data_IF_109283385006
#
_entry.id   IF_109283385006
#
_cell.length_a   1.000
_cell.length_b   1.000
_cell.length_c   1.000
_cell.angle_alpha   90.00
_cell.angle_beta   90.00
_cell.angle_gamma   90.00
#
_symmetry.space_group_name_H-M   'P 1'
#
loop_
_entity.id
_entity.type
_entity.pdbx_description
1 polymer ?
#
# COMPACT_ATOMS: atom_id res chain seq x y z
N UNK A 1 5.46 11.43 3.06
CA UNK A 1 5.45 10.10 3.67
C UNK A 1 4.09 9.49 3.89
N UNK A 2 3.79 10.23 5.05
CA UNK A 2 2.34 9.49 5.94
C UNK A 2 1.11 9.54 4.60
N UNK A 3 0.75 10.38 3.88
CA UNK A 3 0.04 10.88 2.93
C UNK A 3 -0.36 9.56 2.16
N UNK A 4 1.18 8.99 1.23
CA UNK A 4 1.17 8.20 0.67
C UNK A 4 0.93 6.70 1.01
N UNK A 5 1.08 6.50 2.63
CA UNK A 5 0.65 5.42 3.31
C UNK A 5 -0.09 5.52 3.50
N UNK A 6 -1.42 6.15 3.78
CA UNK A 6 -2.88 6.36 3.96
C UNK A 6 -3.26 5.72 2.57
N UNK A 7 -3.33 6.41 1.11
CA UNK A 7 -3.56 5.70 0.02
C UNK A 7 -3.26 4.58 -0.41
N UNK A 8 -2.05 4.04 0.35
CA UNK A 8 -0.97 2.64 -0.45
C UNK A 8 -2.49 1.99 0.56
N UNK A 9 -2.36 1.90 1.96
CA UNK A 9 -3.31 1.11 2.93
C UNK A 9 -4.53 0.81 2.72
N UNK A 10 -5.26 2.44 1.92
CA UNK A 10 -6.74 2.40 1.78
C UNK A 10 -7.00 1.47 0.39
N UNK A 11 -5.34 1.38 -0.63
CA UNK A 11 -5.84 0.84 -2.10
C UNK A 11 -5.42 -0.64 -2.07
N UNK A 12 -4.71 -1.16 -0.95
CA UNK A 12 -4.43 -2.73 -0.30
C UNK A 12 -5.92 -3.27 0.35
N UNK A 13 -5.88 -2.47 1.14
CA UNK A 13 -7.18 -3.23 1.94
C UNK A 13 -9.06 -3.14 0.57
N UNK A 14 -8.81 -2.53 -0.11
CA UNK A 14 -10.09 -2.45 -1.04
C UNK A 14 -9.44 -3.30 -2.16
N UNK A 15 -8.70 -3.88 -2.93
CA UNK A 15 -8.06 -5.10 -3.28
C UNK A 15 -7.94 -6.04 -2.66
N UNK A 16 -7.59 -5.98 -1.24
CA UNK A 16 -7.51 -7.49 -0.35
C UNK A 16 -9.30 -7.68 -0.28
N UNK A 17 -10.07 -6.80 -0.43
CA UNK A 17 -11.60 -7.49 -0.58
C UNK A 17 -12.14 -7.71 -1.58
N UNK A 18 -11.57 -7.07 -2.54
CA UNK A 18 -11.61 -7.45 -4.15
C UNK A 18 -11.21 -8.80 -4.27
N UNK A 19 -10.43 -9.34 -3.66
CA UNK A 19 -9.71 -10.34 -4.07
C UNK A 19 -10.32 -11.59 -3.39
N UNK A 20 -10.70 -11.21 -1.77
CA UNK A 20 -11.43 -12.29 -1.12
C UNK A 20 -13.00 -12.60 -1.44
N UNK A 21 -12.62 -11.84 -2.50
CA UNK A 21 -14.54 -11.97 -2.41
C UNK A 21 -15.59 -10.92 -1.67
N UNK A 22 -15.06 -10.67 -0.38
CA UNK A 22 -15.58 -10.05 0.61
C UNK A 22 -16.14 -8.54 -0.08
N UNK A 23 -17.37 -8.21 0.79
CA UNK A 23 -18.29 -7.26 0.77
C UNK A 23 -17.04 -6.04 0.73
N UNK A 24 -17.47 -4.76 -0.07
CA UNK A 24 -16.34 -4.07 0.04
C UNK A 24 -16.22 -3.29 1.41
N UNK A 25 -15.10 -2.47 2.08
CA UNK A 25 -14.97 -2.41 3.85
C UNK A 25 -15.23 -0.98 3.70
N UNK A 26 -16.28 -0.81 5.08
CA UNK A 26 -16.73 0.47 5.45
C UNK A 26 -15.57 1.41 6.05
N UNK A 27 -15.96 2.52 5.71
CA UNK A 27 -14.89 3.79 6.16
C UNK A 27 -14.36 3.66 7.95
N UNK A 28 -15.03 3.51 8.50
CA UNK A 28 -14.66 3.01 9.73
C UNK A 28 -13.93 1.95 10.32
N UNK A 29 -13.91 0.58 9.32
CA UNK A 29 -13.09 -0.54 9.43
C UNK A 29 -11.62 -0.11 8.82
N UNK A 30 -11.89 0.69 7.63
CA UNK A 30 -10.32 1.35 7.03
C UNK A 30 -9.66 2.14 8.62
N UNK A 31 -10.49 3.25 8.61
CA UNK A 31 -10.03 3.96 9.82
C UNK A 31 -9.34 3.54 11.07
N UNK A 32 -9.93 2.12 11.71
CA UNK A 32 -9.69 1.14 12.33
C UNK A 32 -8.70 0.53 12.29
N UNK A 33 -8.48 -0.12 10.88
CA UNK A 33 -7.63 -0.61 10.40
C UNK A 33 -6.32 -0.07 10.27
N UNK A 34 -6.15 0.98 9.93
CA UNK A 34 -4.97 2.33 9.61
C UNK A 34 -4.81 2.85 11.53
N UNK A 35 -5.62 2.42 11.92
CA UNK A 35 -4.90 2.58 13.75
C UNK A 35 -4.26 1.78 14.30
N UNK A 36 -5.23 0.66 13.80
CA UNK A 36 -4.25 -0.64 14.73
C UNK A 36 -2.68 -0.48 14.51
N UNK A 37 -3.14 -0.25 12.40
CA UNK A 37 -2.14 -0.47 11.87
C UNK A 37 -0.59 0.67 12.45
N UNK A 38 -1.16 1.83 12.62
CA UNK A 38 -0.05 2.50 13.27
C UNK A 38 0.17 2.50 14.90
N UNK A 39 -0.42 1.82 15.81
CA UNK A 39 -0.14 1.10 16.98
C UNK A 39 0.76 -0.26 16.92
N UNK A 40 0.65 -0.32 15.95
CA UNK A 40 1.42 -1.66 15.43
C UNK A 40 2.86 -1.18 15.20
N UNK A 41 2.77 0.14 14.23
CA UNK A 41 4.64 0.57 13.86
C UNK A 41 5.00 1.48 15.09
N UNK A 42 4.38 2.02 16.02
CA UNK A 42 4.85 2.79 17.31
C UNK A 42 5.61 1.81 18.21
N UNK A 43 4.64 0.28 18.31
CA UNK A 43 5.05 -0.79 19.14
C UNK A 43 6.71 -1.44 18.59
N UNK A 44 6.48 -1.59 16.92
CA UNK A 44 7.87 -2.00 16.44
C UNK A 44 8.97 -0.96 16.73
N UNK A 45 8.96 0.51 16.53
CA UNK A 45 9.52 1.37 16.78
C UNK A 45 10.69 1.21 18.05
N UNK A 46 9.34 1.16 19.28
CA UNK A 46 9.72 1.19 20.61
C UNK A 46 10.63 -0.02 21.16
N UNK A 47 10.20 -1.42 20.73
CA UNK A 47 10.91 -2.28 20.18
C UNK A 47 11.78 -2.76 19.52
N UNK A 48 12.43 -1.27 18.75
CA UNK A 48 13.79 -1.36 18.16
C UNK A 48 13.77 -2.32 16.82
N UNK A 49 12.80 -2.82 16.19
CA UNK A 49 12.34 -3.01 14.71
C UNK A 49 12.40 -2.22 13.98
N UNK A 50 13.51 -2.27 12.96
CA UNK A 50 13.48 -1.44 11.76
C UNK A 50 12.39 -1.19 10.43
N UNK A 51 11.81 -2.05 10.55
CA UNK A 51 10.73 -2.73 9.73
C UNK A 51 9.36 -2.44 10.48
N UNK A 52 8.92 -0.94 9.87
CA UNK A 52 6.99 -0.87 10.40
C UNK A 52 6.40 -1.92 9.62
N UNK A 53 5.32 -2.30 10.24
CA UNK A 53 4.25 -3.20 9.96
C UNK A 53 3.71 -2.81 9.20
N UNK A 54 3.40 -2.62 7.78
CA UNK A 54 2.79 -2.33 6.31
C UNK A 54 1.55 -3.36 5.77
N UNK A 55 0.99 -2.39 5.40
CA UNK A 55 -0.01 -3.66 4.81
C UNK A 55 0.42 -4.18 4.05
N UNK A 56 0.91 -5.24 4.04
CA UNK A 56 1.32 -6.31 2.73
C UNK A 56 0.91 -6.75 1.38
N UNK A 57 0.79 -5.66 0.54
CA UNK A 57 0.41 -6.17 -0.90
C UNK A 57 0.50 -7.36 -1.14
N UNK A 58 1.73 -8.18 -0.33
CA UNK A 58 2.34 -9.65 -0.19
C UNK A 58 0.69 -10.47 -0.13
N UNK A 59 0.74 -10.03 1.38
CA UNK A 59 -0.98 -11.19 2.12
C UNK A 59 -1.85 -10.82 1.35
N UNK A 60 -2.07 -9.69 0.42
CA UNK A 60 -3.42 -9.64 -0.25
C UNK A 60 -3.38 -10.24 -1.87
N UNK A 61 -1.80 -9.93 -2.41
CA UNK A 61 -1.89 -10.83 -3.38
C UNK A 61 -2.04 -12.35 -3.18
N UNK A 62 -1.93 -13.39 -1.90
CA UNK A 62 -1.55 -14.57 -1.50
C UNK A 62 -3.60 -14.93 -1.09
N UNK A 63 -4.30 -13.51 -0.41
CA UNK A 63 -5.23 -14.05 -0.05
C UNK A 63 -6.19 -14.23 -1.57
N UNK A 64 -5.19 -13.59 -2.86
CA UNK A 64 -5.93 -14.13 -4.04
C UNK A 64 -6.18 -15.22 -4.92
N UNK A 65 -4.63 -15.45 -4.57
CA UNK A 65 -4.41 -16.64 -4.89
C UNK A 65 -4.38 -17.79 -4.20
N UNK A 66 -5.00 -17.96 -2.92
CA UNK A 66 -4.89 -18.69 -1.70
C UNK A 66 -6.72 -19.52 -1.40
N UNK A 67 -7.34 -17.47 -1.92
CA UNK A 67 -9.05 -17.66 -1.74
C UNK A 67 -8.92 -17.88 -0.59
N UNK A 68 -8.03 -18.18 0.61
CA UNK A 68 -8.36 -18.57 1.77
C UNK A 68 -8.37 -16.91 2.87
N UNK A 69 -9.65 -16.38 2.99
CA UNK A 69 -9.76 -15.13 3.58
C UNK A 69 -9.95 -15.70 5.22
N UNK A 70 -9.78 -16.78 6.15
CA UNK A 70 -10.43 -16.75 7.28
C UNK A 70 -9.94 -16.32 8.44
N UNK A 71 -10.35 -15.59 9.85
CA UNK A 71 -9.65 -14.76 10.18
C UNK A 71 -8.83 -16.07 11.48
N UNK A 72 -9.81 -17.04 11.85
CA UNK A 72 -8.76 -17.90 12.73
C UNK A 72 -7.89 -18.69 12.04
N UNK A 73 -7.65 -18.58 10.78
CA UNK A 73 -6.24 -19.08 9.90
C UNK A 73 -5.36 -17.83 10.86
N UNK A 74 -5.57 -16.89 10.73
CA UNK A 74 -4.17 -15.84 10.63
C UNK A 74 -4.26 -15.70 12.20
N UNK A 75 -5.17 -16.02 13.37
CA UNK A 75 -4.97 -16.06 14.26
C UNK A 75 -3.83 -17.56 15.14
N UNK A 76 -4.47 -18.50 14.45
CA UNK A 76 -3.24 -19.59 14.74
C UNK A 76 -1.98 -19.13 14.21
N UNK A 77 -2.02 -18.85 12.77
CA UNK A 77 -0.59 -18.40 12.40
C UNK A 77 -0.04 -17.12 13.10
N UNK A 78 -0.22 -16.57 13.71
CA UNK A 78 0.17 -15.46 14.69
C UNK A 78 0.26 -16.24 15.61
N UNK A 79 -0.15 -16.89 16.52
CA UNK A 79 0.16 -17.76 17.71
C UNK A 79 1.32 -18.37 17.59
N UNK A 80 1.38 -19.28 16.02
CA UNK A 80 2.63 -20.10 15.42
C UNK A 80 4.03 -18.92 15.30
N UNK A 81 3.83 -17.96 15.10
CA UNK A 81 4.92 -17.10 14.62
C UNK A 81 5.66 -16.37 16.33
N UNK A 82 4.90 -16.20 17.09
CA UNK A 82 5.28 -15.58 18.13
C UNK A 82 5.99 -17.11 19.33
N UNK A 83 5.28 -18.63 18.93
CA UNK A 83 5.68 -19.44 19.36
C UNK A 83 7.15 -20.07 18.52
N UNK A 84 7.23 -19.68 17.57
CA UNK A 84 8.40 -20.12 16.54
C UNK A 84 9.36 -18.56 17.15
N UNK A 85 9.15 -17.46 17.14
CA UNK A 85 9.93 -16.47 17.49
C UNK A 85 10.79 -16.72 19.25
N UNK A 86 10.25 -17.36 19.93
CA UNK A 86 10.88 -18.00 20.90
C UNK A 86 11.95 -19.02 21.09
N UNK A 87 12.00 -19.75 19.88
CA UNK A 87 13.03 -20.74 19.58
C UNK A 87 14.18 -20.19 18.76
N UNK A 88 14.81 -19.77 19.72
CA UNK A 88 16.26 -19.10 18.47
C UNK A 88 16.74 -19.57 17.64
N UNK A 89 16.87 -21.12 18.01
CA UNK A 89 17.57 -21.93 16.78
C UNK A 89 16.51 -21.63 15.08
N UNK A 90 15.30 -21.15 15.53
CA UNK A 90 14.84 -21.06 14.10
C UNK A 90 15.08 -19.71 13.20
N UNK A 91 15.51 -18.89 14.44
CA UNK A 91 16.03 -17.58 13.47
C UNK A 91 17.68 -17.85 13.53
N UNK A 92 17.96 -18.38 13.76
CA UNK A 92 19.41 -19.05 13.42
C UNK A 92 19.05 -19.96 11.54
N UNK A 93 18.68 -20.42 11.54
CA UNK A 93 18.16 -21.23 10.48
C UNK A 93 17.74 -20.43 9.41
N UNK A 94 16.70 -18.96 9.57
CA UNK A 94 16.51 -18.07 8.54
C UNK A 94 17.51 -17.35 8.27
N UNK A 95 18.69 -16.78 9.09
CA UNK A 95 19.57 -16.40 9.00
C UNK A 95 20.73 -17.15 7.61
N UNK A 96 20.70 -18.37 8.08
CA UNK A 96 21.57 -19.27 6.97
C UNK A 96 21.24 -19.52 5.63
N UNK A 97 19.41 -18.64 5.44
CA UNK A 97 19.25 -18.21 4.07
C UNK A 97 20.08 -17.45 3.21
N UNK A 98 21.01 -17.71 2.17
CA UNK A 98 21.61 -17.14 1.13
C UNK A 98 20.67 -16.04 0.38
N UNK A 99 21.60 -14.52 0.75
CA UNK A 99 21.00 -13.22 0.38
C UNK A 99 20.22 -13.47 -1.28
N UNK A 100 20.78 -14.07 -2.24
CA UNK A 100 20.02 -14.58 -3.21
C UNK A 100 18.59 -14.95 -3.25
N UNK A 101 18.52 -16.00 -2.84
CA UNK A 101 17.32 -16.73 -2.46
C UNK A 101 15.70 -15.30 -1.96
N UNK A 102 16.48 -14.79 -1.16
CA UNK A 102 15.51 -13.44 -0.43
C UNK A 102 15.80 -12.49 -1.44
N UNK A 103 15.92 -12.40 -2.29
CA UNK A 103 16.42 -11.48 -3.38
C UNK A 103 15.23 -11.91 -4.45
N UNK A 104 15.22 -13.27 -4.64
CA UNK A 104 14.36 -13.48 -5.63
C UNK A 104 13.17 -13.54 -5.53
N UNK A 105 13.04 -13.91 -3.98
CA UNK A 105 11.61 -13.83 -3.41
C UNK A 105 11.05 -12.36 -3.37
N UNK A 106 11.48 -11.45 -3.05
CA UNK A 106 11.41 -10.21 -2.96
C UNK A 106 11.13 -9.32 -4.95
N UNK A 107 11.61 -10.14 -5.68
CA UNK A 107 11.36 -9.99 -6.90
C UNK A 107 9.76 -10.31 -7.53
N UNK A 108 9.77 -11.38 -7.33
CA UNK A 108 8.30 -12.04 -7.88
C UNK A 108 7.28 -11.32 -7.19
N UNK A 109 7.57 -10.71 -5.20
CA UNK A 109 6.68 -10.08 -4.73
C UNK A 109 6.31 -9.10 -5.39
N UNK A 110 7.16 -8.07 -5.12
CA UNK A 110 6.88 -6.87 -6.02
C UNK A 110 6.84 -6.85 -7.78
N UNK A 111 6.90 -7.75 -8.47
CA UNK A 111 6.28 -7.69 -9.79
C UNK A 111 4.84 -8.16 -9.25
N UNK A 112 4.44 -9.04 -8.31
CA UNK A 112 2.85 -8.94 -7.80
C UNK A 112 2.12 -8.03 -7.33
N UNK A 113 2.99 -7.49 -6.65
CA UNK A 113 2.27 -5.84 -6.05
C UNK A 113 2.04 -5.02 -7.28
N UNK A 114 2.74 -4.61 -8.31
CA UNK A 114 2.87 -3.75 -9.25
C UNK A 114 1.73 -4.50 -10.11
N UNK A 115 1.57 -5.90 -10.37
CA UNK A 115 0.53 -6.00 -11.22
C UNK A 115 -0.87 -5.71 -10.50
N UNK A 116 -1.34 -6.36 -9.41
CA UNK A 116 -2.09 -5.65 -8.74
C UNK A 116 -2.72 -3.90 -8.49
N UNK A 117 -1.45 -3.07 -8.30
CA UNK A 117 -1.65 -1.99 -8.58
C UNK A 117 -2.20 -1.91 -10.06
N UNK A 118 -1.80 -2.15 -10.90
CA UNK A 118 -1.98 -2.15 -12.56
C UNK A 118 -3.24 -2.78 -12.84
N UNK A 119 -4.09 -3.42 -11.90
CA UNK A 119 -5.59 -4.20 -12.08
C UNK A 119 -6.05 -3.23 -11.54
N UNK A 120 -5.67 -1.99 -10.89
CA UNK A 120 -6.67 -0.98 -10.72
C UNK A 120 -7.21 0.02 -11.91
N UNK A 121 -5.98 -0.28 -12.73
CA UNK A 121 -6.56 0.93 -13.95
C UNK A 121 -7.43 0.26 -14.79
N UNK A 122 -8.29 -0.81 -14.74
CA UNK A 122 -9.22 -1.46 -15.30
C UNK A 122 -10.74 -0.60 -14.83
N UNK A 123 -10.78 -0.08 -13.84
CA UNK A 123 -11.48 0.81 -12.90
C UNK A 123 -11.23 1.83 -13.70
N UNK A 124 -10.86 2.57 -14.49
CA UNK A 124 -10.15 3.92 -15.56
C UNK A 124 -11.09 3.44 -16.60
N UNK A 125 -11.24 4.50 -17.49
CA UNK A 125 -11.84 4.53 -18.72
C UNK A 125 -10.47 4.57 -19.56
N UNK A 126 -9.81 3.57 -19.97
CA UNK A 126 -8.59 3.14 -20.59
C UNK A 126 -8.44 3.46 -22.12
N UNK A 127 -9.47 3.76 -22.37
CA UNK A 127 -9.79 3.74 -23.90
C UNK A 127 -9.68 5.41 -24.46
N UNK A 128 -9.63 6.26 -23.04
CA UNK A 128 -9.36 7.92 -23.32
C UNK A 128 -8.00 8.17 -23.34
N UNK A 129 -7.53 8.90 -25.02
CA UNK A 129 -6.30 9.15 -24.66
C UNK A 129 -6.18 10.15 -22.84
N UNK A 130 -6.55 10.71 -22.85
CA UNK A 130 -5.85 11.51 -21.35
C UNK A 130 -5.76 10.28 -20.17
N UNK A 131 -6.29 9.22 -19.79
CA UNK A 131 -6.02 8.61 -18.81
C UNK A 131 -4.47 7.82 -19.45
N UNK A 132 -4.74 7.37 -20.87
CA UNK A 132 -3.83 6.40 -21.30
C UNK A 132 -2.04 7.51 -21.31
N UNK A 133 -2.41 8.92 -21.29
CA UNK A 133 -1.37 10.18 -21.48
C UNK A 133 -0.78 10.09 -19.79
N UNK A 134 -1.80 10.56 -18.58
CA UNK A 134 -1.26 10.25 -17.36
C UNK A 134 -1.01 9.13 -16.68
N UNK A 135 -1.19 7.85 -17.46
CA UNK A 135 -0.87 6.72 -16.63
C UNK A 135 0.57 6.52 -17.13
N UNK A 136 0.97 6.48 -18.73
CA UNK A 136 1.93 6.55 -19.03
C UNK A 136 3.21 7.30 -19.07
N UNK A 137 2.78 8.55 -18.52
CA UNK A 137 3.88 9.78 -18.34
C UNK A 137 4.29 9.57 -16.77
N UNK A 138 2.91 9.38 -15.88
CA UNK A 138 3.32 9.14 -14.38
C UNK A 138 4.12 7.76 -13.96
N UNK A 139 3.61 6.70 -14.88
CA UNK A 139 4.71 5.29 -14.67
C UNK A 139 6.60 6.26 -15.19
N UNK A 140 6.61 6.72 -16.20
CA UNK A 140 8.10 6.64 -16.81
C UNK A 140 8.75 7.89 -16.13
N UNK A 141 8.01 8.84 -15.74
CA UNK A 141 7.82 9.90 -14.55
C UNK A 141 8.55 9.34 -13.29
N UNK A 142 7.84 8.76 -12.85
CA UNK A 142 8.19 7.92 -11.16
C UNK A 142 9.49 6.94 -11.66
N UNK A 143 10.03 6.53 -12.57
CA UNK A 143 10.79 5.71 -12.40
C UNK A 143 12.25 6.70 -12.94
N UNK A 144 12.40 7.29 -14.30
CA UNK A 144 13.43 8.11 -14.68
C UNK A 144 13.76 9.37 -13.74
N UNK A 145 12.94 10.17 -12.94
CA UNK A 145 13.88 10.90 -11.95
C UNK A 145 13.98 10.47 -11.01
N UNK A 146 13.87 9.57 -9.71
CA UNK A 146 14.54 8.51 -8.87
C UNK A 146 16.24 8.23 -9.70
N UNK A 147 16.01 7.57 -10.61
CA UNK A 147 16.67 6.80 -11.49
C UNK A 147 17.81 7.83 -11.81
N UNK A 148 17.76 9.58 -12.14
CA UNK A 148 18.73 10.14 -12.21
C UNK A 148 19.01 10.81 -10.85
N UNK A 149 18.52 10.49 -10.30
CA UNK A 149 18.70 10.94 -8.50
C UNK A 149 19.92 10.13 -8.38
N UNK A 150 19.85 9.11 -8.13
CA UNK A 150 20.55 7.52 -7.90
C UNK A 150 21.80 7.94 -8.83
N UNK A 151 21.69 8.10 -9.83
CA UNK A 151 23.11 8.22 -10.73
C UNK A 151 23.67 9.27 -10.17
N UNK A 152 22.96 10.75 -10.65
CA UNK A 152 23.42 11.73 -10.19
C UNK A 152 24.05 11.73 -8.18
N UNK A 153 23.88 11.27 -7.64
CA UNK A 153 24.59 10.79 -6.15
C UNK A 153 25.58 10.34 -6.11
N UNK A 154 25.58 8.89 -7.23
CA UNK A 154 26.28 8.30 -6.93
C UNK A 154 27.56 9.01 -7.79
N UNK A 155 27.89 9.71 -8.80
CA UNK A 155 28.88 10.31 -9.31
C UNK A 155 29.32 11.60 -8.74
N UNK A 156 28.18 12.30 -7.59
CA UNK A 156 28.95 13.53 -7.61
C UNK A 156 28.90 13.83 -6.01
N UNK A 157 28.50 12.34 -4.94
CA UNK A 157 28.45 12.16 -3.72
C UNK A 157 27.81 13.31 -3.19
N UNK A 158 26.87 13.83 -3.71
CA UNK A 158 26.02 14.65 -3.21
C UNK A 158 24.48 14.81 -3.86
N UNK A 159 23.61 14.93 -3.40
CA UNK A 159 22.09 15.02 -4.03
C UNK A 159 22.04 16.58 -4.90
N UNK A 160 21.48 16.29 -6.21
CA UNK A 160 21.26 17.38 -7.47
C UNK A 160 20.65 18.35 -6.43
N UNK A 161 20.43 18.48 -5.44
CA UNK A 161 20.13 19.71 -4.82
C UNK A 161 20.63 19.82 -4.14
N UNK A 162 21.78 21.39 -3.87
CA UNK A 162 22.70 22.01 -3.15
C UNK A 162 22.78 22.44 -2.68
N UNK A 163 21.69 23.24 -2.15
CA UNK A 163 21.77 24.76 -1.57
C UNK A 163 22.31 25.04 -0.40
N UNK A 164 22.88 26.38 0.20
CA UNK A 164 23.16 26.52 1.54
C UNK A 164 22.27 25.68 3.14
N UNK A 165 21.08 25.79 2.82
CA UNK A 165 20.31 25.09 3.14
C UNK A 165 19.90 23.51 3.58
N UNK A 166 20.89 22.81 4.40
CA UNK A 166 21.08 21.24 4.69
C UNK A 166 19.47 20.61 4.50
N UNK A 167 18.64 20.71 5.50
CA UNK A 167 17.28 20.61 5.68
C UNK A 167 16.62 20.32 4.61
N UNK A 168 16.78 21.55 3.92
CA UNK A 168 15.48 22.01 2.22
C UNK A 168 16.52 20.76 1.60
N UNK A 169 17.74 20.03 1.27
CA UNK A 169 17.98 19.56 0.33
C UNK A 169 17.66 17.75 0.76
N UNK A 170 17.78 17.59 2.53
CA UNK A 170 17.26 16.71 2.66
C UNK A 170 15.78 16.17 1.80
N UNK A 171 15.07 17.18 2.45
CA UNK A 171 13.89 17.20 2.50
C UNK A 171 13.35 16.99 0.45
N UNK A 172 14.00 17.71 -0.31
CA UNK A 172 14.04 17.58 -1.38
C UNK A 172 14.56 15.94 -2.38
N UNK A 173 15.72 15.65 -1.67
CA UNK A 173 16.57 14.84 -2.57
C UNK A 173 15.61 13.24 -1.63
N UNK A 174 15.12 13.37 -0.59
CA UNK A 174 14.01 12.14 -0.02
C UNK A 174 13.04 12.50 -0.25
N UNK A 175 12.59 13.07 -1.13
CA UNK A 175 11.09 13.07 -1.70
C UNK A 175 11.30 12.90 -3.09
N UNK A 176 12.50 13.59 -4.01
CA UNK A 176 12.94 12.62 -5.43
C UNK A 176 13.03 11.44 -5.48
N UNK A 177 14.15 10.60 -4.58
CA UNK A 177 14.77 9.18 -4.59
C UNK A 177 13.61 8.05 -4.71
N UNK A 178 12.06 8.86 -3.74
CA UNK A 178 11.08 8.01 -3.79
C UNK A 178 10.20 7.16 -5.65
N UNK A 179 10.51 6.83 -5.83
CA UNK A 179 9.53 6.48 -7.19
C UNK A 179 7.89 6.59 -7.25
N UNK A 180 7.84 5.73 -5.92
CA UNK A 180 6.50 5.84 -5.85
C UNK A 180 5.43 7.17 -5.57
N UNK A 181 6.22 8.31 -4.77
CA UNK A 181 5.95 10.10 -4.22
C UNK A 181 6.22 10.62 -5.67
N UNK A 182 7.31 10.48 -6.20
CA UNK A 182 7.43 11.32 -7.88
C UNK A 182 6.19 10.51 -8.82
N UNK A 183 5.84 9.47 -8.72
CA UNK A 183 4.88 8.80 -9.86
C UNK A 183 3.51 9.02 -9.13
N UNK A 184 3.44 9.29 -7.71
CA UNK A 184 2.18 10.08 -7.26
C UNK A 184 1.92 11.19 -7.79
N UNK A 185 3.25 12.35 -7.17
CA UNK A 185 2.85 13.54 -7.50
C UNK A 185 2.40 14.29 -9.08
N UNK A 186 2.93 13.46 -10.07
CA UNK A 186 2.92 13.55 -11.66
C UNK A 186 1.86 13.04 -11.75
N UNK A 187 1.62 11.54 -10.92
CA UNK A 187 -0.11 11.32 -11.62
C UNK A 187 -1.09 12.56 -11.71
N UNK A 188 -0.68 13.11 -10.06
CA UNK A 188 -1.93 13.97 -9.23
C UNK A 188 -1.68 15.54 -10.16
N UNK A 189 -0.54 15.77 -10.25
CA UNK A 189 -0.67 17.18 -10.88
C UNK A 189 -1.06 17.23 -12.15
N UNK A 190 -0.75 16.25 -12.97
CA UNK A 190 -1.60 15.50 -14.30
C UNK A 190 -3.08 15.13 -14.41
N UNK A 191 -3.57 14.76 -13.60
CA UNK A 191 -4.91 14.95 -13.56
C UNK A 191 -5.86 16.21 -13.33
N UNK A 192 -5.03 16.59 -12.35
CA UNK A 192 -6.10 18.02 -12.04
C UNK A 192 -5.76 19.08 -13.23
N UNK A 193 -4.79 19.16 -13.77
CA UNK A 193 -4.28 19.82 -15.03
C UNK A 193 -5.20 19.55 -16.45
N UNK A 194 -5.49 18.47 -16.49
CA UNK A 194 -6.16 18.02 -17.81
C UNK A 194 -7.57 17.70 -17.44
N UNK A 195 -8.40 18.85 -17.63
CA UNK A 195 -9.64 18.99 -17.05
C UNK A 195 -10.40 18.51 -18.38
N UNK A 196 -11.42 18.12 -18.39
CA UNK A 196 -12.55 17.74 -19.45
C UNK A 196 -14.22 17.22 -19.11
N UNK A 197 -14.35 17.63 -19.78
CA UNK A 197 -16.11 17.69 -19.47
C UNK A 197 -16.77 16.32 -19.25
N UNK A 198 -16.42 15.30 -19.32
CA UNK A 198 -16.59 13.83 -19.01
C UNK A 198 -15.87 13.43 -18.20
N UNK A 199 -14.49 13.90 -17.29
CA UNK A 199 -12.98 13.38 -16.45
C UNK A 199 -14.08 12.72 -15.37
N UNK A 200 -15.44 12.93 -14.55
CA UNK A 200 -16.01 11.97 -13.77
C UNK A 200 -16.21 10.64 -13.87
N UNK A 201 -16.45 10.10 -14.93
CA UNK A 201 -16.88 9.15 -15.75
C UNK A 201 -15.39 8.51 -16.30
N UNK A 202 -14.56 8.90 -16.81
CA UNK A 202 -13.22 8.51 -17.24
C UNK A 202 -12.64 8.26 -16.39
N UNK A 203 -12.86 9.41 -14.82
CA UNK A 203 -11.85 8.58 -13.55
C UNK A 203 -12.42 7.02 -12.65
N UNK A 204 -13.56 7.11 -13.00
CA UNK A 204 -14.19 5.69 -12.68
C UNK A 204 -14.61 6.18 -11.57
N UNK A 205 -15.11 7.02 -11.26
CA UNK A 205 -16.13 7.67 -10.29
C UNK A 205 -17.46 6.77 -10.03
N UNK A 206 -17.85 6.34 -11.12
CA UNK A 206 -18.90 5.32 -11.07
C UNK A 206 -18.75 3.99 -10.49
N UNK A 207 -17.74 3.89 -10.72
CA UNK A 207 -17.39 2.41 -9.68
C UNK A 207 -17.35 2.60 -8.49
N UNK A 208 -16.54 4.09 -7.70
CA UNK A 208 -16.47 4.72 -6.44
C UNK A 208 -18.07 4.74 -5.95
N UNK A 209 -19.01 5.65 -6.50
CA UNK A 209 -20.33 5.30 -5.89
C UNK A 209 -20.88 4.04 -5.09
N UNK A 210 -20.50 3.18 -5.42
CA UNK A 210 -20.77 2.08 -4.95
C UNK A 210 -20.17 1.61 -3.48
N UNK A 211 -18.78 2.32 -3.31
CA UNK A 211 -17.86 2.35 -1.76
C UNK A 211 -18.35 3.77 -1.21
N UNK A 212 -19.20 5.02 -1.83
CA UNK A 212 -19.99 6.06 -1.21
C UNK A 212 -21.39 5.76 -0.03
N UNK A 213 -21.82 4.96 -0.70
CA UNK A 213 -23.50 4.73 -0.25
C UNK A 213 -23.74 3.44 0.62
N UNK A 214 -22.92 3.15 1.50
CA UNK A 214 -22.94 2.00 2.22
C UNK A 214 -23.95 2.02 3.92
N UNK A 215 -24.56 2.96 3.82
CA UNK A 215 -25.75 3.27 5.11
C UNK A 215 -26.91 2.57 4.64
N UNK A 216 -26.42 1.27 4.51
CA UNK A 216 -28.04 -0.36 4.60
C UNK A 216 -28.04 -1.35 3.86
N UNK A 217 -27.20 -1.98 4.33
CA UNK A 217 -27.10 -3.59 4.38
C UNK A 217 -26.38 -4.19 5.52
N UNK A 218 -27.43 -4.65 6.30
CA UNK A 218 -26.87 -5.06 7.87
C UNK A 218 -26.13 -6.03 7.58
N UNK A 219 -26.15 -7.12 6.56
CA UNK A 219 -24.94 -8.28 6.77
C UNK A 219 -23.64 -7.53 6.83
N UNK A 220 -23.34 -6.69 6.27
CA UNK A 220 -21.90 -5.96 5.81
C UNK A 220 -21.08 -6.01 7.56
N UNK A 221 -22.40 -5.20 8.32
CA UNK A 221 -21.91 -4.83 9.77
C UNK A 221 -21.31 -6.46 10.68
N UNK A 222 -22.33 -7.45 10.47
CA UNK A 222 -21.83 -8.78 10.96
C UNK A 222 -20.41 -9.38 10.50
N UNK A 223 -20.23 -9.26 9.14
CA UNK A 223 -18.53 -9.28 8.37
C UNK A 223 -17.61 -9.18 8.72
N UNK A 224 -18.11 -7.62 9.60
CA UNK A 224 -16.51 -6.69 9.77
C UNK A 224 -16.88 -6.74 11.47
N UNK A 225 -17.71 -7.02 12.43
CA UNK A 225 -17.35 -7.24 13.64
C UNK A 225 -16.39 -7.38 14.27
N UNK A 226 -15.84 -7.58 15.28
CA UNK A 226 -14.70 -7.43 15.81
C UNK A 226 -14.62 -8.79 16.52
N UNK A 227 -13.73 -9.63 16.57
CA UNK A 227 -13.66 -10.88 17.72
C UNK A 227 -13.67 -10.47 18.97
N UNK A 228 -14.10 -11.27 20.31
CA UNK A 228 -14.85 -11.25 21.22
C UNK A 228 -15.35 -10.01 21.65
N UNK A 229 -16.00 -9.51 20.37
CA UNK A 229 -17.31 -8.77 20.81
C UNK A 229 -16.99 -7.05 21.15
N UNK A 230 -15.41 -6.99 21.04
CA UNK A 230 -15.24 -5.69 20.62
C UNK A 230 -15.88 -4.29 20.17
N UNK A 231 -16.74 -4.90 19.74
CA UNK A 231 -17.43 -3.59 19.13
C UNK A 231 -18.07 -2.81 20.40
N UNK A 232 -18.48 -3.28 21.14
CA UNK A 232 -19.13 -2.53 23.03
C UNK A 232 -17.86 -1.16 23.01
N UNK A 233 -16.55 -1.12 22.50
CA UNK A 233 -15.67 -0.22 23.01
C UNK A 233 -15.58 0.45 22.15
N UNK A 234 -15.88 0.01 20.58
CA UNK A 234 -15.65 0.86 19.49
C UNK A 234 -17.09 0.86 18.59
N UNK A 235 -17.97 1.44 18.68
CA UNK A 235 -19.12 1.76 17.87
C UNK A 235 -18.67 1.85 17.02
N UNK A 236 -19.56 1.50 15.90
CA UNK A 236 -19.75 2.22 14.25
C UNK A 236 -20.55 3.31 14.47
N UNK A 237 -19.22 4.53 14.09
CA UNK A 237 -19.94 5.49 14.30
C UNK A 237 -20.00 6.25 12.57
#
# INVERSE_FOLDING_TARGET
SVKLFICQSTGAYKAASRLASATPPPPHVLSRGVGWQGIGVLLNGLFGTLTGPTVSVENVGLLGSTRVGSRRVIQISAGFMIFFSMLGKFGAFFASIPFPIFAAMHCVLFGLVASVGLSFLQFTNMNSMRNLFITGVALFLGMSIPEYFREYTSKALHGPTHTKARWFNDFVNTIFFSSSTVAFIVAVFLDNTLDYKNSSKDRGMPWWTKFRTFHGDTRNEEFYTLPFNLHRFFPPS
#
